data_IF_587511875478
#
_entry.id   IF_587511875478
#
_cell.length_a   1.000
_cell.length_b   1.000
_cell.length_c   1.000
_cell.angle_alpha   90.00
_cell.angle_beta   90.00
_cell.angle_gamma   90.00
#
_symmetry.space_group_name_H-M   'P 1'
#
loop_
_entity.id
_entity.type
_entity.pdbx_description
1 polymer ?
#
# COMPACT_ATOMS: atom_id res chain seq x y z
N UNK A 1 -19.73 -23.53 -2.62
CA UNK A 1 -19.82 -23.29 -4.11
C UNK A 1 -20.53 -21.77 -3.73
N UNK A 2 -20.23 -20.50 -4.24
CA UNK A 2 -19.43 -20.54 -5.59
C UNK A 2 -18.74 -19.03 -5.90
N UNK A 3 -17.51 -19.34 -6.40
CA UNK A 3 -17.20 -18.01 -7.09
C UNK A 3 -16.09 -18.53 -8.34
N UNK A 4 -16.80 -19.28 -9.32
CA UNK A 4 -16.32 -19.66 -10.35
C UNK A 4 -16.77 -18.66 -11.49
N UNK A 5 -16.35 -17.34 -11.13
CA UNK A 5 -16.69 -16.20 -12.64
C UNK A 5 -16.10 -16.31 -13.26
N UNK A 6 -16.46 -16.78 -14.90
CA UNK A 6 -15.73 -16.62 -15.96
C UNK A 6 -14.72 -15.23 -16.45
N UNK A 7 -13.91 -15.03 -17.05
CA UNK A 7 -13.83 -14.05 -18.34
C UNK A 7 -14.23 -13.03 -18.93
N UNK A 8 -14.27 -12.00 -17.72
CA UNK A 8 -15.28 -10.51 -18.01
C UNK A 8 -15.01 -9.63 -17.48
N UNK A 9 -14.59 -8.39 -17.68
CA UNK A 9 -14.01 -6.98 -17.12
C UNK A 9 -14.65 -7.25 -15.67
N UNK A 10 -14.00 -7.87 -14.68
CA UNK A 10 -14.04 -7.40 -13.17
C UNK A 10 -14.09 -6.15 -12.80
N UNK A 11 -15.49 -5.40 -12.80
CA UNK A 11 -15.88 -4.37 -12.41
C UNK A 11 -15.02 -3.92 -11.73
N UNK A 12 -14.06 -3.07 -11.24
CA UNK A 12 -13.23 -2.60 -10.69
C UNK A 12 -13.58 -2.08 -9.03
N UNK A 13 -13.65 -2.60 -7.64
CA UNK A 13 -14.24 -2.24 -7.18
C UNK A 13 -13.70 -0.40 -6.61
N UNK A 14 -14.68 0.33 -6.19
CA UNK A 14 -14.08 1.49 -6.22
C UNK A 14 -13.25 1.80 -4.80
N UNK A 15 -12.04 2.78 -5.08
CA UNK A 15 -11.12 2.75 -4.43
C UNK A 15 -11.41 2.45 -2.47
N UNK A 16 -12.89 3.40 -2.07
CA UNK A 16 -13.09 3.33 -0.85
C UNK A 16 -13.42 2.00 -0.63
N UNK A 17 -14.22 1.06 -1.07
CA UNK A 17 -14.60 -0.43 -1.06
C UNK A 17 -13.36 -0.73 -0.79
N UNK A 18 -12.37 -0.89 -1.50
CA UNK A 18 -10.83 -1.40 -1.56
C UNK A 18 -9.89 -1.04 -0.11
N UNK A 19 -10.04 -0.04 0.38
CA UNK A 19 -9.54 1.06 1.43
C UNK A 19 -10.48 0.06 2.48
N UNK A 20 -11.48 0.43 2.76
CA UNK A 20 -12.56 -0.33 3.90
C UNK A 20 -12.42 -1.76 3.75
N UNK A 21 -12.57 -2.29 3.01
CA UNK A 21 -12.59 -3.99 3.30
C UNK A 21 -11.19 -4.70 3.41
N UNK A 22 -9.30 -3.67 3.07
CA UNK A 22 -8.44 -4.20 3.26
C UNK A 22 -7.87 -4.01 4.41
N UNK A 23 -8.26 -2.83 4.86
CA UNK A 23 -8.06 -2.33 6.38
C UNK A 23 -8.81 -3.23 7.75
N UNK A 24 -9.96 -3.23 6.87
CA UNK A 24 -11.04 -4.64 8.03
C UNK A 24 -10.46 -5.73 8.14
N UNK A 25 -9.61 -6.11 7.00
CA UNK A 25 -9.43 -8.01 6.89
C UNK A 25 -8.20 -8.11 7.60
N UNK A 26 -7.13 -6.54 8.46
CA UNK A 26 -6.10 -6.55 9.36
C UNK A 26 -6.50 -7.60 10.68
N UNK A 27 -8.44 -7.47 11.18
CA UNK A 27 -8.84 -7.19 12.16
C UNK A 27 -9.47 -8.80 12.43
N UNK A 28 -9.83 -9.61 11.10
CA UNK A 28 -10.28 -10.62 10.84
C UNK A 28 -9.69 -11.77 10.89
N UNK A 29 -9.98 -12.96 11.85
CA UNK A 29 -9.76 -14.09 11.63
C UNK A 29 -9.33 -14.88 10.45
N UNK A 30 -8.13 -14.87 9.81
CA UNK A 30 -7.62 -15.33 8.60
C UNK A 30 -6.51 -15.92 8.14
N UNK A 31 -6.25 -16.86 7.15
CA UNK A 31 -4.98 -17.85 7.31
C UNK A 31 -4.39 -16.88 6.31
N UNK A 32 -4.97 -15.55 5.72
CA UNK A 32 -3.89 -14.76 4.49
C UNK A 32 -2.79 -14.45 5.13
N UNK A 33 -1.80 -14.18 4.16
CA UNK A 33 -0.62 -13.39 3.65
C UNK A 33 -1.37 -11.65 4.11
N UNK A 34 -0.62 -10.98 4.68
CA UNK A 34 -0.63 -9.89 4.65
C UNK A 34 0.17 -8.75 3.71
N UNK A 35 0.11 -8.26 2.46
CA UNK A 35 1.53 -7.53 2.10
C UNK A 35 0.84 -6.35 2.21
N UNK A 36 1.52 -5.55 3.25
CA UNK A 36 1.45 -4.33 3.81
C UNK A 36 2.44 -3.27 2.89
N UNK A 37 1.83 -2.31 2.45
CA UNK A 37 2.61 -1.34 1.48
C UNK A 37 2.30 0.07 2.38
N UNK A 38 3.27 0.63 2.58
CA UNK A 38 4.08 1.41 3.53
C UNK A 38 5.07 2.62 2.85
N UNK A 39 4.30 4.13 3.08
CA UNK A 39 5.56 4.86 2.50
C UNK A 39 6.86 5.32 3.54
N UNK A 40 7.61 6.24 3.80
CA UNK A 40 8.42 6.57 4.74
C UNK A 40 7.42 7.40 6.12
N UNK A 41 8.52 7.36 6.55
CA UNK A 41 8.07 7.58 8.22
C UNK A 41 7.50 8.96 8.64
N UNK A 42 7.53 10.07 8.02
CA UNK A 42 7.11 11.00 7.40
C UNK A 42 5.65 11.44 7.26
N UNK A 43 5.38 10.51 6.21
CA UNK A 43 4.07 10.05 5.70
C UNK A 43 3.26 11.16 5.23
N UNK A 44 3.96 12.07 4.80
CA UNK A 44 3.89 13.57 2.91
C UNK A 44 2.53 12.62 2.53
N UNK A 45 2.15 13.81 1.61
CA UNK A 45 0.99 13.54 0.88
C UNK A 45 2.15 12.29 -0.28
N UNK A 46 3.25 12.53 -0.81
CA UNK A 46 3.89 11.53 -1.89
C UNK A 46 3.81 10.62 -1.57
N UNK A 47 4.27 9.96 0.05
CA UNK A 47 4.41 8.87 0.60
C UNK A 47 2.89 8.04 0.74
N UNK A 48 1.76 8.70 0.90
CA UNK A 48 -0.04 8.54 1.29
C UNK A 48 -0.08 7.95 -0.08
N UNK A 49 0.05 8.90 -1.28
CA UNK A 49 -0.37 8.48 -2.55
C UNK A 49 0.08 7.50 -3.22
N UNK A 50 1.11 7.14 -2.54
CA UNK A 50 2.04 6.52 -3.31
C UNK A 50 1.96 4.86 -2.47
N UNK A 51 1.63 4.98 -1.65
CA UNK A 51 1.32 3.54 -0.86
C UNK A 51 -0.04 3.30 -0.81
N UNK A 52 -1.24 4.10 -1.01
CA UNK A 52 -2.70 3.79 -1.81
C UNK A 52 -3.00 3.16 -3.21
N UNK A 53 -2.34 3.97 -3.59
CA UNK A 53 -1.81 3.42 -5.17
C UNK A 53 -0.97 2.01 -6.01
N UNK A 54 0.05 1.93 -5.16
CA UNK A 54 0.95 0.78 -5.06
C UNK A 54 0.32 -0.41 -4.56
N UNK A 55 -0.34 -0.08 -3.06
CA UNK A 55 -1.90 -1.33 -2.78
C UNK A 55 -2.49 -1.90 -3.85
N UNK A 56 -3.02 -0.67 -4.57
CA UNK A 56 -4.66 -0.93 -5.55
C UNK A 56 -3.87 -1.77 -6.95
N UNK A 57 -2.55 -1.57 -6.96
CA UNK A 57 -1.89 -2.01 -8.54
C UNK A 57 -1.65 -3.77 -8.11
N UNK A 58 -1.14 -4.17 -6.77
CA UNK A 58 -1.01 -5.07 -6.18
C UNK A 58 -1.75 -5.97 -6.14
N UNK A 59 -2.80 -5.24 -5.56
CA UNK A 59 -4.22 -6.33 -5.14
C UNK A 59 -4.50 -6.40 -6.30
N UNK A 60 -5.08 -5.83 -7.65
CA UNK A 60 -5.17 -6.24 -8.92
C UNK A 60 -4.40 -7.45 -9.46
N UNK A 61 -3.58 -7.57 -9.43
CA UNK A 61 -2.34 -8.68 -10.01
C UNK A 61 -3.00 -9.80 -9.40
N UNK A 62 -3.19 -9.96 -8.20
CA UNK A 62 -3.89 -11.11 -7.36
C UNK A 62 -2.79 -12.00 -7.22
N UNK A 63 -2.32 -12.15 -5.66
CA UNK A 63 -2.13 -13.56 -5.41
C UNK A 63 -3.23 -14.62 -4.79
N UNK A 64 -3.41 -15.83 -4.84
CA UNK A 64 -3.97 -16.61 -3.82
C UNK A 64 -3.43 -16.83 -2.76
N UNK A 65 -4.65 -16.19 -1.46
CA UNK A 65 -4.42 -16.03 0.10
C UNK A 65 -3.78 -14.61 0.31
N UNK A 66 -3.39 -14.01 -0.43
CA UNK A 66 -2.58 -12.65 0.18
C UNK A 66 -3.78 -11.67 0.21
N UNK A 67 -4.14 -10.61 1.02
CA UNK A 67 -4.31 -9.86 0.86
C UNK A 67 -3.56 -8.75 1.10
N UNK A 68 -3.86 -6.88 0.45
CA UNK A 68 -2.84 -6.36 0.04
C UNK A 68 -3.53 -4.83 0.84
N UNK A 69 -2.62 -4.30 1.97
CA UNK A 69 -3.45 -3.56 3.02
C UNK A 69 -2.28 -2.13 2.54
N UNK A 70 -3.07 -0.79 2.29
CA UNK A 70 -1.71 0.45 2.34
C UNK A 70 -1.95 0.41 3.93
N UNK A 71 -1.02 1.23 4.52
CA UNK A 71 -0.83 1.75 5.73
C UNK A 71 -0.28 3.13 5.77
N UNK A 72 -1.23 3.61 6.45
CA UNK A 72 -0.13 5.16 5.97
C UNK A 72 0.71 4.81 7.96
N UNK A 73 1.83 6.00 7.28
CA UNK A 73 3.10 5.17 8.13
C UNK A 73 3.21 6.04 9.40
N UNK A 74 2.04 6.97 9.61
CA UNK A 74 1.97 7.88 11.01
C UNK A 74 0.70 7.18 11.55
N UNK A 75 0.59 7.91 12.99
CA UNK A 75 -0.81 7.99 13.71
C UNK A 75 -2.13 8.16 13.23
N UNK A 76 -3.24 7.41 13.47
CA UNK A 76 -4.01 7.77 13.03
C UNK A 76 -4.35 9.14 13.42
N UNK A 77 -4.42 9.56 14.87
CA UNK A 77 -4.14 11.07 15.76
C UNK A 77 -3.45 12.00 15.30
N UNK A 78 -2.17 11.86 14.61
CA UNK A 78 -1.52 12.76 13.74
C UNK A 78 -1.94 12.98 12.42
N UNK A 79 -2.46 12.06 11.55
CA UNK A 79 -3.00 12.11 10.40
C UNK A 79 -4.06 13.18 10.86
N UNK A 80 -5.24 13.15 11.84
CA UNK A 80 -6.21 14.00 11.63
C UNK A 80 -5.78 15.55 11.99
N UNK A 81 -4.52 15.61 12.13
CA UNK A 81 -4.22 17.30 12.47
C UNK A 81 -3.16 18.01 11.28
N UNK A 82 -2.89 17.10 10.35
CA UNK A 82 -2.45 17.59 8.88
C UNK A 82 -3.31 18.11 8.22
N UNK A 83 -3.96 18.95 7.94
CA UNK A 83 -4.76 19.41 7.24
C UNK A 83 -4.33 19.10 5.51
N UNK A 84 -2.61 19.50 5.03
CA UNK A 84 -2.32 19.10 3.86
C UNK A 84 -2.82 17.70 3.67
N UNK A 85 -2.66 16.66 4.29
CA UNK A 85 -2.86 15.31 4.05
C UNK A 85 -4.24 14.68 4.26
N UNK A 86 -5.39 15.10 5.02
CA UNK A 86 -6.96 15.83 4.94
C UNK A 86 -7.33 16.20 3.52
N UNK A 87 -6.13 17.05 2.90
CA UNK A 87 -6.63 17.95 1.61
C UNK A 87 -6.55 17.13 0.38
N UNK A 88 -5.18 15.97 0.51
CA UNK A 88 -4.91 15.40 -0.44
C UNK A 88 -6.05 14.03 -0.75
N UNK A 89 -6.42 13.65 0.40
CA UNK A 89 -7.32 12.38 0.06
C UNK A 89 -8.73 12.93 -0.60
N UNK A 90 -9.36 14.22 0.06
CA UNK A 90 -10.72 14.69 -0.56
C UNK A 90 -10.46 14.90 -1.81
N UNK A 91 -9.30 15.37 -2.79
CA UNK A 91 -9.18 15.91 -3.89
C UNK A 91 -8.64 14.76 -4.32
N UNK A 92 -8.47 13.48 -4.02
CA UNK A 92 -8.52 11.97 -4.68
C UNK A 92 -9.63 11.46 -4.90
N UNK A 93 -10.85 12.32 -4.37
CA UNK A 93 -12.32 11.84 -4.19
C UNK A 93 -13.11 11.24 -3.10
N UNK A 94 -11.25 11.19 -2.05
CA UNK A 94 -11.72 10.48 -0.61
C UNK A 94 -12.53 11.75 0.30
N UNK A 95 -13.93 11.99 -0.29
CA UNK A 95 -14.37 13.09 0.24
C UNK A 95 -14.95 12.42 1.30
N UNK A 96 -15.17 13.14 2.55
CA UNK A 96 -16.24 12.68 3.98
C UNK A 96 -17.85 12.92 3.42
N UNK A 97 -18.71 12.27 4.10
CA UNK A 97 -20.23 12.04 3.79
C UNK A 97 -20.61 13.02 3.65
N UNK A 98 -21.82 12.89 2.69
CA UNK A 98 -22.71 13.66 2.49
C UNK A 98 -23.88 13.33 1.82
N UNK A 99 -23.49 12.61 0.20
CA UNK A 99 -24.25 12.15 -0.89
C UNK A 99 -23.71 11.04 -1.63
N UNK A 100 -23.39 9.75 -1.40
CA UNK A 100 -22.78 8.63 -0.97
C UNK A 100 -21.57 7.97 -2.07
N UNK A 101 -20.27 8.19 -2.30
CA UNK A 101 -19.28 7.66 -1.65
C UNK A 101 -18.32 8.47 -0.86
N UNK A 102 -18.18 7.91 0.25
CA UNK A 102 -17.19 9.17 1.14
C UNK A 102 -16.26 8.10 1.68
N UNK A 103 -14.56 8.38 1.88
CA UNK A 103 -14.17 7.62 2.58
C UNK A 103 -14.14 8.11 3.94
N UNK A 104 -14.19 7.70 4.92
CA UNK A 104 -13.64 7.74 6.41
C UNK A 104 -12.30 7.66 6.73
N UNK A 105 -12.19 8.38 7.48
CA UNK A 105 -10.95 7.98 8.05
C UNK A 105 -10.63 6.35 8.77
N UNK A 106 -11.78 5.78 9.40
CA UNK A 106 -11.62 4.59 9.56
C UNK A 106 -11.16 3.36 8.76
N UNK A 107 -11.31 4.12 7.36
CA UNK A 107 -11.57 3.03 6.19
C UNK A 107 -9.96 2.90 5.52
N UNK A 108 -8.79 3.37 5.80
CA UNK A 108 -7.93 3.30 5.89
C UNK A 108 -6.94 2.84 7.30
N UNK A 109 -6.00 1.87 7.09
CA UNK A 109 -5.07 1.11 7.96
C UNK A 109 -4.22 2.37 8.42
N UNK A 110 -3.31 3.22 9.80
CA UNK A 110 -2.63 3.36 10.58
C UNK A 110 -1.47 3.21 10.83
N UNK A 111 -0.31 3.22 11.04
CA UNK A 111 0.63 2.18 11.49
C UNK A 111 0.43 2.25 13.06
N UNK A 112 -0.22 3.07 13.97
CA UNK A 112 -0.48 2.74 15.24
C UNK A 112 -1.59 1.42 15.50
N UNK A 113 -1.97 0.91 14.26
CA UNK A 113 -3.30 -0.15 14.05
C UNK A 113 -2.73 -1.48 13.54
N UNK A 114 -1.75 -1.35 13.17
CA UNK A 114 -1.35 -2.72 12.78
C UNK A 114 -0.36 -3.52 13.64
N UNK A 115 -0.50 -4.51 13.75
CA UNK A 115 0.76 -5.78 14.90
C UNK A 115 1.40 -6.18 13.64
N UNK A 116 2.69 -5.29 12.99
CA UNK A 116 3.48 -5.96 12.12
C UNK A 116 4.29 -6.88 12.65
N UNK A 117 4.28 -7.52 13.71
CA UNK A 117 5.55 -8.34 14.66
C UNK A 117 4.49 -9.31 14.70
N UNK A 118 3.21 -9.02 15.30
CA UNK A 118 2.62 -10.33 15.14
C UNK A 118 2.04 -11.04 14.13
N UNK A 119 1.57 -10.38 12.94
CA UNK A 119 1.82 -11.05 11.30
C UNK A 119 3.20 -11.59 10.96
N UNK A 120 4.65 -10.93 11.19
CA UNK A 120 5.52 -11.38 11.14
C UNK A 120 6.09 -13.25 11.82
N UNK A 121 5.77 -13.08 13.02
CA UNK A 121 5.39 -13.93 14.17
C UNK A 121 4.88 -15.29 13.50
N UNK A 122 3.48 -14.78 13.04
CA UNK A 122 2.47 -16.11 12.65
C UNK A 122 3.61 -16.80 10.83
N UNK A 123 3.97 -16.04 10.35
CA UNK A 123 4.88 -16.02 8.95
C UNK A 123 3.65 -15.44 7.54
N UNK A 124 2.83 -14.71 8.51
CA UNK A 124 1.52 -13.37 7.20
C UNK A 124 2.23 -12.45 6.50
N UNK A 125 3.03 -11.86 7.14
CA UNK A 125 4.07 -10.64 6.90
C UNK A 125 4.69 -10.99 5.13
N UNK A 126 4.34 -9.99 4.41
CA UNK A 126 5.20 -9.01 3.55
C UNK A 126 5.23 -7.52 3.08
N UNK A 127 6.17 -7.02 3.40
CA UNK A 127 6.16 -5.40 3.26
C UNK A 127 6.47 -5.24 1.38
N UNK A 128 5.68 -4.12 1.45
CA UNK A 128 6.33 -3.24 0.41
C UNK A 128 7.13 -1.76 0.72
N UNK A 129 8.01 -1.43 0.83
CA UNK A 129 7.85 0.11 1.03
C UNK A 129 8.33 1.07 -0.53
N UNK A 130 7.32 1.70 -0.65
CA UNK A 130 7.44 2.70 -1.17
C UNK A 130 7.84 4.28 -0.99
N UNK A 131 8.65 5.02 -1.48
CA UNK A 131 9.13 6.36 -0.81
C UNK A 131 10.37 6.39 0.11
N UNK A 132 10.66 5.40 0.35
CA UNK A 132 12.09 4.96 0.66
C UNK A 132 12.63 3.77 0.37
N UNK A 133 13.76 3.19 0.38
CA UNK A 133 14.37 1.83 -0.15
C UNK A 133 15.47 1.14 1.23
N UNK A 134 15.10 1.42 2.09
CA UNK A 134 15.46 1.12 3.57
C UNK A 134 14.54 1.17 5.16
N UNK A 135 14.37 -0.18 5.63
CA UNK A 135 12.93 0.05 7.30
C UNK A 135 13.89 0.90 7.58
N UNK A 136 13.33 1.83 8.48
CA UNK A 136 14.09 2.33 9.28
C UNK A 136 14.68 1.36 10.88
N UNK A 137 15.27 1.87 11.88
CA UNK A 137 15.57 1.14 12.64
C UNK A 137 14.68 0.62 14.03
N UNK A 138 13.44 1.13 13.91
CA UNK A 138 12.11 0.58 14.40
C UNK A 138 12.05 -0.61 13.80
N UNK A 139 11.61 -0.78 12.57
CA UNK A 139 11.29 -1.99 11.88
C UNK A 139 12.91 -3.10 11.07
N UNK A 140 13.67 -2.84 11.67
CA UNK A 140 14.94 -3.70 11.92
C UNK A 140 14.71 -5.10 11.58
N UNK A 141 13.89 -5.38 12.41
CA UNK A 141 13.78 -6.82 12.55
C UNK A 141 12.73 -7.15 11.64
N UNK A 142 12.18 -6.78 10.66
CA UNK A 142 11.06 -7.33 9.26
C UNK A 142 11.70 -7.08 8.33
N UNK A 143 13.21 -6.75 8.34
CA UNK A 143 13.84 -6.53 6.79
C UNK A 143 13.68 -7.59 6.34
N UNK A 144 13.73 -9.40 6.67
CA UNK A 144 13.64 -9.90 5.49
C UNK A 144 11.60 -10.36 4.87
N UNK A 145 10.72 -9.54 5.57
CA UNK A 145 9.20 -9.71 5.13
C UNK A 145 9.38 -8.48 4.18
N UNK A 146 10.86 -7.77 3.57
CA UNK A 146 10.20 -6.65 2.55
C UNK A 146 10.37 -7.61 1.18
N UNK A 147 9.79 -7.50 0.21
CA UNK A 147 9.40 -8.09 -0.71
C UNK A 147 9.33 -7.20 -2.15
N UNK A 148 9.22 -5.96 -2.11
CA UNK A 148 8.60 -4.91 -3.06
C UNK A 148 9.27 -3.48 -2.41
N UNK A 149 10.21 -2.58 -3.28
CA UNK A 149 10.56 -1.27 -3.38
C UNK A 149 10.30 -0.40 -4.12
N UNK A 150 9.63 0.23 -4.15
CA UNK A 150 9.84 2.09 -5.15
C UNK A 150 10.05 3.12 -4.86
N UNK A 151 10.88 4.00 -4.36
CA UNK A 151 11.43 4.67 -4.54
C UNK A 151 12.31 5.33 -4.88
N UNK A 152 12.02 6.91 -4.86
CA UNK A 152 12.75 8.16 -5.68
C UNK A 152 14.29 8.64 -4.92
N UNK A 153 14.63 8.22 -3.72
CA UNK A 153 16.23 8.78 -3.16
C UNK A 153 17.18 7.97 -3.63
N UNK A 154 17.96 8.47 -2.63
CA UNK A 154 19.66 7.61 -3.27
C UNK A 154 19.28 5.97 -2.72
N UNK A 155 19.70 5.15 -3.56
CA UNK A 155 19.70 4.02 -2.75
C UNK A 155 20.86 4.01 -1.80
N UNK A 156 20.44 3.07 -0.80
CA UNK A 156 21.07 2.81 0.47
C UNK A 156 21.84 1.82 0.50
N UNK A 157 21.66 0.93 -0.71
CA UNK A 157 22.15 -0.57 -0.81
C UNK A 157 21.71 -1.45 -0.30
N UNK A 158 20.32 -1.11 0.57
CA UNK A 158 19.00 -2.11 1.39
C UNK A 158 18.57 -3.20 0.30
N UNK A 159 18.42 -4.49 0.69
CA UNK A 159 17.50 -5.61 0.18
C UNK A 159 17.85 -5.77 -1.32
N UNK A 160 18.94 -5.78 -1.39
CA UNK A 160 19.85 -6.16 -3.07
C UNK A 160 19.12 -7.31 -3.20
N UNK A 161 19.19 -8.20 -2.80
CA UNK A 161 18.53 -9.58 -3.12
C UNK A 161 17.18 -9.68 -3.63
N UNK A 162 16.46 -8.69 -3.98
CA UNK A 162 14.77 -8.63 -4.52
C UNK A 162 15.20 -8.85 -5.79
N UNK A 163 14.48 -9.21 -6.62
CA UNK A 163 14.39 -9.51 -8.26
C UNK A 163 14.00 -7.67 -8.94
N UNK A 164 15.19 -6.82 -9.64
CA UNK A 164 14.68 -6.11 -10.48
C UNK A 164 13.60 -5.59 -10.62
N UNK A 165 12.44 -6.13 -10.79
CA UNK A 165 11.19 -6.30 -11.21
C UNK A 165 10.45 -5.75 -10.28
N UNK A 166 10.88 -6.16 -8.40
CA UNK A 166 10.16 -5.99 -7.02
C UNK A 166 11.18 -4.38 -6.87
N UNK A 167 12.23 -4.08 -7.50
CA UNK A 167 12.99 -3.37 -6.66
C UNK A 167 13.63 -2.28 -7.49
N UNK A 168 12.60 -1.31 -7.59
CA UNK A 168 12.57 0.06 -8.10
C UNK A 168 13.28 1.18 -7.47
N UNK A 169 14.65 1.27 -7.81
CA UNK A 169 14.79 2.59 -6.71
C UNK A 169 15.24 3.59 -8.12
N UNK A 170 15.17 4.88 -8.31
CA UNK A 170 15.13 5.72 -9.42
C UNK A 170 16.03 6.93 -8.87
N UNK A 171 16.92 7.37 -8.45
CA UNK A 171 17.42 9.04 -8.50
C UNK A 171 17.15 9.87 -9.48
N UNK A 172 16.81 10.43 -8.44
CA UNK A 172 16.48 12.23 -9.61
C UNK A 172 15.15 12.63 -10.06
N UNK A 173 14.09 11.48 -9.67
CA UNK A 173 12.54 11.92 -10.48
C UNK A 173 12.29 13.06 -8.82
N UNK A 174 11.35 13.79 -9.33
CA UNK A 174 10.87 14.98 -8.13
C UNK A 174 9.96 14.42 -7.28
N UNK A 175 9.33 13.11 -7.63
CA UNK A 175 8.54 12.13 -6.97
C UNK A 175 7.88 11.04 -6.84
N UNK A 176 8.43 10.58 -5.58
CA UNK A 176 7.52 8.75 -5.90
C UNK A 176 6.40 8.24 -6.58
N UNK A 177 5.49 9.35 -6.61
CA UNK A 177 4.57 8.95 -7.47
C UNK A 177 4.81 8.97 -8.42
N UNK A 178 5.06 9.63 -9.37
CA UNK A 178 6.21 9.27 -10.62
C UNK A 178 5.91 7.67 -11.30
N UNK A 179 7.36 7.17 -10.45
CA UNK A 179 7.79 6.03 -10.29
C UNK A 179 5.92 5.06 -10.35
N UNK A 180 5.68 5.29 -9.29
CA UNK A 180 4.91 4.27 -9.05
C UNK A 180 3.21 4.55 -10.12
N UNK A 181 2.94 5.65 -10.77
CA UNK A 181 2.03 5.68 -11.90
C UNK A 181 3.33 4.85 -13.11
N UNK A 182 3.96 5.13 -13.13
CA UNK A 182 4.56 4.41 -14.29
C UNK A 182 4.78 2.80 -13.84
N UNK A 183 5.13 2.34 -12.84
CA UNK A 183 4.45 1.32 -12.45
C UNK A 183 3.09 0.76 -12.67
N UNK A 184 1.85 1.66 -12.58
CA UNK A 184 0.52 1.13 -13.29
C UNK A 184 0.80 0.72 -14.47
N UNK A 185 1.19 2.02 -15.43
CA UNK A 185 0.97 1.79 -16.52
C UNK A 185 1.74 0.45 -17.51
N UNK A 186 2.58 0.28 -16.73
CA UNK A 186 3.70 -0.79 -16.99
C UNK A 186 2.81 -2.18 -16.71
N UNK A 187 2.24 -2.53 -15.49
CA UNK A 187 1.79 -3.50 -15.27
C UNK A 187 0.46 -3.80 -15.23
N UNK A 188 -0.67 -2.60 -15.29
CA UNK A 188 -1.80 -2.60 -15.75
C UNK A 188 -1.88 -2.96 -17.71
N UNK A 189 -1.29 -2.72 -18.27
CA UNK A 189 -0.82 -3.03 -19.94
C UNK A 189 -0.31 -4.79 -19.89
N UNK A 190 0.61 -4.88 -19.04
CA UNK A 190 0.23 -6.31 -18.98
C UNK A 190 -1.00 -7.35 -18.29
N UNK A 191 -1.65 -6.83 -17.57
CA UNK A 191 -3.05 -7.76 -17.21
C UNK A 191 -3.60 -7.30 -18.35
N UNK A 192 -3.80 -7.05 -19.40
CA UNK A 192 -4.68 -6.67 -20.46
C UNK A 192 -4.24 -7.15 -21.66
N UNK A 193 -3.07 -7.82 -21.72
CA UNK A 193 -2.64 -8.35 -22.63
C UNK A 193 -2.34 -9.67 -22.87
#
# INVERSE_FOLDING_TARGET
>A
GALVRSAGTVAMAPLNEFLALSSQALHQPSSSTFLVVMGNEAGDPDSCACAISMARLLAEEGAPGRVVVPVLSVSRADFALQLDRLHLLRRAGLRGSGDGISWRPSDIAFMDEVDLEGLRSQNRLQLCLVDHNRLSSRFAGLAECVTHIVDHHEDEGAHMDLEETNRIVEFGIGSCSSLVTEQMRLRTAALLS
#
